data_IF_717821906717
#
_entry.id   IF_717821906717
#
_cell.length_a   1.000
_cell.length_b   1.000
_cell.length_c   1.000
_cell.angle_alpha   90.00
_cell.angle_beta   90.00
_cell.angle_gamma   90.00
#
_symmetry.space_group_name_H-M   'P 1'
#
loop_
_entity.id
_entity.type
_entity.pdbx_description
1 polymer ?
#
# COMPACT_ATOMS: atom_id res chain seq x y z
N UNK A 1 5.93 -32.97 15.62
CA UNK A 1 4.89 -32.12 14.84
C UNK A 1 5.88 -31.00 14.51
N UNK A 2 5.94 -30.48 13.10
CA UNK A 2 7.07 -29.91 12.21
C UNK A 2 6.05 -28.67 12.87
N UNK A 3 6.79 -27.57 13.72
CA UNK A 3 6.29 -26.13 13.72
C UNK A 3 6.26 -25.65 11.84
N UNK A 4 5.38 -25.20 11.48
CA UNK A 4 5.28 -24.61 10.33
C UNK A 4 5.69 -22.98 10.96
N UNK A 5 6.79 -22.81 11.34
CA UNK A 5 6.98 -21.76 10.61
C UNK A 5 7.00 -21.05 9.58
N UNK A 6 6.91 -19.40 9.45
CA UNK A 6 6.07 -18.94 8.31
C UNK A 6 7.82 -19.03 7.24
N UNK A 7 7.38 -19.44 5.88
CA UNK A 7 8.42 -19.62 4.88
C UNK A 7 8.79 -18.16 4.49
N UNK A 8 9.59 -17.64 5.11
CA UNK A 8 10.33 -16.32 4.70
C UNK A 8 11.67 -16.37 4.68
N UNK A 9 12.08 -16.02 3.36
CA UNK A 9 13.40 -16.23 3.01
C UNK A 9 13.76 -14.81 2.43
N UNK A 10 15.28 -15.02 2.75
CA UNK A 10 16.19 -13.41 2.48
C UNK A 10 16.16 -13.51 1.02
N UNK A 11 16.12 -12.38 0.76
CA UNK A 11 15.59 -12.00 -1.08
C UNK A 11 17.18 -12.92 -1.71
N UNK A 12 17.96 -13.24 -1.25
CA UNK A 12 19.30 -14.04 -2.06
C UNK A 12 18.75 -15.40 -2.19
N UNK A 13 18.38 -15.82 -1.48
CA UNK A 13 17.68 -17.59 -1.69
C UNK A 13 16.46 -17.53 -2.21
N UNK A 14 15.67 -16.63 -2.55
CA UNK A 14 14.34 -16.26 -2.96
C UNK A 14 14.63 -15.80 -4.72
N UNK A 15 15.93 -15.61 -5.05
CA UNK A 15 16.34 -14.89 -6.12
C UNK A 15 17.01 -16.53 -6.56
N UNK A 16 17.64 -17.32 -6.05
CA UNK A 16 18.16 -18.76 -6.33
C UNK A 16 17.04 -19.52 -6.41
N UNK A 17 15.80 -19.37 -5.89
CA UNK A 17 14.79 -20.72 -5.34
C UNK A 17 13.78 -19.73 -6.74
N UNK A 18 13.61 -18.81 -7.27
CA UNK A 18 12.95 -18.47 -7.86
C UNK A 18 13.61 -18.22 -9.53
N UNK A 19 14.81 -18.31 -9.49
CA UNK A 19 15.86 -18.10 -10.79
C UNK A 19 15.80 -16.75 -11.53
N UNK A 20 15.63 -15.50 -10.45
CA UNK A 20 15.37 -14.15 -10.99
C UNK A 20 16.53 -13.33 -10.30
N UNK A 21 16.98 -12.70 -10.73
CA UNK A 21 18.10 -11.33 -10.48
C UNK A 21 17.08 -10.42 -8.99
N UNK A 22 18.21 -10.47 -8.03
CA UNK A 22 18.03 -9.53 -6.64
C UNK A 22 17.45 -8.37 -7.28
N UNK A 23 18.08 -7.69 -7.99
CA UNK A 23 17.32 -6.14 -8.91
C UNK A 23 16.14 -6.09 -9.82
N UNK A 24 15.73 -7.16 -10.05
CA UNK A 24 14.72 -7.73 -10.58
C UNK A 24 13.66 -7.81 -9.73
N UNK A 25 13.79 -8.69 -8.64
CA UNK A 25 12.62 -8.77 -7.46
C UNK A 25 12.73 -7.19 -6.67
N UNK A 26 13.67 -6.98 -6.28
CA UNK A 26 13.39 -4.83 -5.76
C UNK A 26 12.88 -4.57 -6.78
N UNK A 27 12.86 -4.64 -8.12
CA UNK A 27 11.83 -3.77 -9.40
C UNK A 27 10.50 -4.22 -9.24
N UNK A 28 9.77 -5.49 -9.11
CA UNK A 28 9.08 -5.93 -9.21
C UNK A 28 8.14 -5.27 -7.93
N UNK A 29 8.69 -5.34 -6.62
CA UNK A 29 8.28 -4.57 -5.34
C UNK A 29 8.28 -3.36 -5.31
N UNK A 30 8.98 -2.34 -6.43
CA UNK A 30 8.96 -0.87 -6.43
C UNK A 30 7.40 -0.64 -7.71
N UNK A 31 7.14 -1.61 -8.37
CA UNK A 31 6.16 -1.50 -8.87
C UNK A 31 5.12 -2.44 -8.29
N UNK A 32 4.82 -2.52 -7.04
CA UNK A 32 3.71 -3.22 -6.41
C UNK A 32 3.40 -4.53 -6.65
N UNK A 33 4.06 -5.27 -8.06
CA UNK A 33 3.76 -6.46 -8.06
C UNK A 33 4.19 -7.68 -7.09
N UNK A 34 5.06 -7.52 -6.00
CA UNK A 34 5.40 -8.30 -5.16
C UNK A 34 5.44 -7.47 -3.56
N UNK A 35 4.71 -8.32 -2.76
CA UNK A 35 5.16 -7.66 -1.47
C UNK A 35 6.97 -8.40 -0.75
N UNK A 36 7.47 -7.08 -0.43
CA UNK A 36 8.57 -7.43 0.53
C UNK A 36 8.27 -7.52 2.08
N UNK A 37 8.90 -8.02 3.06
CA UNK A 37 9.18 -8.08 4.21
C UNK A 37 10.36 -7.73 4.76
N UNK A 38 10.53 -6.95 5.63
CA UNK A 38 11.22 -6.77 6.89
C UNK A 38 11.46 -7.98 8.52
N UNK A 39 12.59 -8.57 8.73
CA UNK A 39 12.32 -9.15 10.05
C UNK A 39 12.62 -7.91 11.36
N UNK A 40 11.67 -7.61 12.00
CA UNK A 40 11.60 -6.99 13.33
C UNK A 40 12.41 -8.01 14.36
N UNK A 41 13.30 -7.44 15.60
CA UNK A 41 13.72 -7.96 16.52
C UNK A 41 13.85 -7.09 17.76
N UNK A 42 12.27 -6.96 18.33
CA UNK A 42 12.58 -5.74 19.00
C UNK A 42 12.27 -4.38 18.83
N UNK A 43 11.99 -4.04 17.85
CA UNK A 43 12.42 -2.70 17.54
C UNK A 43 11.47 -1.45 18.16
N UNK A 44 11.72 -0.49 18.47
CA UNK A 44 10.95 0.09 19.51
C UNK A 44 9.81 0.73 18.08
N UNK A 45 8.91 1.63 18.48
CA UNK A 45 8.15 2.21 17.55
C UNK A 45 6.86 2.02 18.13
N UNK A 46 6.07 3.16 17.45
CA UNK A 46 4.41 2.81 17.26
C UNK A 46 3.83 2.59 16.75
N UNK A 47 2.66 1.92 17.06
CA UNK A 47 1.35 1.38 15.96
C UNK A 47 0.55 2.28 15.93
N UNK A 48 0.21 2.32 14.57
CA UNK A 48 -0.97 2.42 14.43
C UNK A 48 -2.14 1.26 13.91
N UNK A 49 -3.14 2.13 14.18
CA UNK A 49 -4.26 0.57 13.93
C UNK A 49 -5.52 1.25 13.78
N UNK A 50 -6.43 0.58 12.50
CA UNK A 50 -7.63 1.47 12.34
C UNK A 50 -8.56 -0.20 12.66
N UNK A 51 -9.24 -0.36 13.27
CA UNK A 51 -10.49 -1.40 14.09
C UNK A 51 -12.06 -0.94 14.30
N UNK A 52 -12.81 -1.52 13.24
CA UNK A 52 -13.78 -1.56 13.55
C UNK A 52 -14.67 -1.01 14.81
N UNK A 53 -15.16 0.14 15.21
CA UNK A 53 -15.72 0.81 16.23
C UNK A 53 -16.66 2.04 15.98
N UNK A 54 -17.19 1.66 17.33
CA UNK A 54 -18.19 3.01 17.49
C UNK A 54 -17.44 3.77 19.23
N UNK A 55 -18.08 4.54 19.60
CA UNK A 55 -17.73 5.14 20.73
C UNK A 55 -17.58 4.12 21.32
N UNK A 56 -18.56 3.28 21.88
CA UNK A 56 -18.82 1.92 22.57
C UNK A 56 -17.59 1.24 22.81
N UNK A 57 -17.33 0.86 21.37
CA UNK A 57 -15.84 -0.33 21.10
C UNK A 57 -14.81 0.50 21.41
N UNK A 58 -14.61 1.73 21.47
CA UNK A 58 -13.32 2.56 21.85
C UNK A 58 -12.77 1.84 22.98
N UNK A 59 -13.55 1.88 24.32
CA UNK A 59 -12.24 1.43 25.73
C UNK A 59 -12.33 -0.48 25.56
N UNK A 60 -12.99 -0.62 24.78
CA UNK A 60 -13.51 -2.63 24.33
C UNK A 60 -11.98 -2.58 23.85
N UNK A 61 -11.84 -1.99 22.63
CA UNK A 61 -10.47 -2.66 22.70
C UNK A 61 -9.13 -1.94 22.91
N UNK A 62 -9.16 -0.68 23.37
CA UNK A 62 -8.38 -0.08 24.48
C UNK A 62 -7.79 -1.51 25.62
N UNK A 63 -9.10 -1.90 26.19
CA UNK A 63 -9.15 -3.14 27.03
C UNK A 63 -7.74 -4.34 26.68
N UNK A 64 -8.36 -4.67 25.19
CA UNK A 64 -7.79 -5.90 24.96
C UNK A 64 -6.33 -5.17 23.88
N UNK A 65 -5.54 -4.47 23.93
CA UNK A 65 -4.71 -4.43 23.58
C UNK A 65 -3.93 -4.20 25.36
N UNK A 66 -4.05 -3.75 25.96
CA UNK A 66 -4.02 -3.48 27.76
C UNK A 66 -3.65 -4.52 28.13
N UNK A 67 -4.40 -5.65 27.96
CA UNK A 67 -4.62 -7.00 28.08
C UNK A 67 -3.99 -8.32 27.76
N UNK A 68 -3.51 -7.88 26.28
CA UNK A 68 -2.57 -8.73 25.19
C UNK A 68 -3.30 -9.78 24.39
N UNK A 69 -4.53 -9.26 24.86
CA UNK A 69 -5.73 -10.41 23.49
C UNK A 69 -5.60 -9.79 22.37
N UNK A 70 -4.99 -8.46 22.03
CA UNK A 70 -5.59 -8.22 20.39
C UNK A 70 -4.51 -8.93 19.26
N UNK A 71 -4.99 -8.49 17.69
CA UNK A 71 -4.48 -9.18 16.93
C UNK A 71 -3.50 -9.82 16.94
N UNK A 72 -2.06 -8.21 16.92
CA UNK A 72 -0.94 -8.41 17.21
C UNK A 72 -0.23 -9.36 18.32
N UNK A 73 -0.83 -9.59 19.22
CA UNK A 73 0.03 -9.48 20.64
C UNK A 73 -0.88 -11.05 21.15
N UNK A 74 -1.95 -11.62 20.66
CA UNK A 74 -2.32 -13.15 21.10
C UNK A 74 -2.28 -14.32 20.47
N UNK A 75 -1.63 -15.65 20.98
CA UNK A 75 -0.81 -16.77 20.08
C UNK A 75 -1.88 -17.30 19.59
N UNK A 76 -3.24 -16.91 19.75
CA UNK A 76 -4.93 -17.86 18.81
C UNK A 76 -5.14 -16.90 18.00
N UNK A 77 -4.14 -15.43 17.61
CA UNK A 77 -4.42 -15.18 16.20
C UNK A 77 -3.30 -15.60 15.11
N UNK A 78 -4.13 -15.15 13.81
CA UNK A 78 -3.35 -15.74 12.61
C UNK A 78 -1.94 -15.31 12.54
N UNK A 79 -1.91 -13.71 13.12
CA UNK A 79 -0.67 -13.11 12.68
C UNK A 79 0.67 -13.45 13.82
N UNK A 80 -0.18 -14.14 14.66
CA UNK A 80 0.97 -13.99 15.96
C UNK A 80 2.52 -14.72 15.82
N UNK A 81 2.26 -16.07 14.87
CA UNK A 81 3.55 -16.22 14.27
C UNK A 81 4.53 -15.72 12.98
N UNK A 82 3.59 -14.62 12.70
CA UNK A 82 4.12 -13.96 11.45
C UNK A 82 5.18 -12.51 12.03
N UNK A 83 3.96 -11.76 12.80
CA UNK A 83 4.43 -10.56 12.98
C UNK A 83 3.64 -10.45 14.80
N UNK A 84 4.33 -9.67 15.69
CA UNK A 84 3.73 -9.28 16.65
C UNK A 84 4.30 -8.16 17.23
N UNK A 85 3.49 -7.46 17.96
CA UNK A 85 3.68 -6.27 18.53
C UNK A 85 3.30 -6.04 19.69
N UNK A 86 4.24 -5.70 20.65
CA UNK A 86 4.14 -5.68 22.58
C UNK A 86 4.29 -4.45 22.86
N UNK A 87 2.79 -3.92 23.37
CA UNK A 87 3.01 -2.39 23.95
C UNK A 87 3.89 -1.91 24.97
N UNK A 88 4.25 -0.74 25.16
CA UNK A 88 4.99 -1.01 26.18
C UNK A 88 4.27 -0.60 27.63
N UNK A 89 4.53 -1.23 28.76
CA UNK A 89 4.27 -1.35 30.09
C UNK A 89 3.30 0.11 30.13
N UNK A 90 2.20 0.32 30.62
CA UNK A 90 1.80 0.80 30.78
C UNK A 90 1.45 2.06 30.15
N UNK A 91 1.57 1.97 28.12
CA UNK A 91 1.44 2.46 27.04
C UNK A 91 0.28 3.13 26.74
N UNK A 92 0.21 4.53 27.15
CA UNK A 92 -0.73 5.51 26.41
C UNK A 92 -1.58 4.93 25.36
N UNK A 93 -2.55 4.30 25.15
CA UNK A 93 -3.48 4.84 24.05
C UNK A 93 -4.26 5.52 23.52
N UNK A 94 -3.72 6.84 22.50
CA UNK A 94 -4.35 7.65 21.92
C UNK A 94 -5.41 6.80 21.26
N UNK A 95 -6.52 6.95 21.03
CA UNK A 95 -7.94 6.38 20.47
C UNK A 95 -8.78 7.68 19.79
N UNK A 96 -9.28 7.59 18.69
CA UNK A 96 -10.24 8.66 17.96
C UNK A 96 -11.07 7.97 17.20
N UNK A 97 -12.47 8.24 17.40
CA UNK A 97 -12.89 8.02 16.38
C UNK A 97 -12.33 8.81 14.67
N UNK A 98 -12.60 8.56 13.77
CA UNK A 98 -12.63 8.86 12.84
C UNK A 98 -14.20 9.21 11.84
N UNK A 99 -14.32 11.14 11.59
CA UNK A 99 -15.38 11.18 11.62
C UNK A 99 -15.68 10.77 10.05
N UNK A 100 -17.03 10.86 9.71
CA UNK A 100 -17.89 9.87 8.47
C UNK A 100 -18.13 8.73 8.85
N UNK A 101 -19.60 8.31 8.31
CA UNK A 101 -19.91 6.84 9.01
C UNK A 101 -18.95 5.72 8.50
N UNK A 102 -17.67 5.69 8.45
CA UNK A 102 -17.12 4.91 8.42
C UNK A 102 -16.80 3.96 9.03
N UNK A 103 -17.48 4.25 10.34
CA UNK A 103 -17.45 3.36 11.99
C UNK A 103 -15.98 3.03 12.44
N UNK A 104 -15.01 3.74 11.88
CA UNK A 104 -13.51 3.27 12.05
C UNK A 104 -12.93 4.05 13.28
N UNK A 105 -12.58 3.40 14.36
CA UNK A 105 -11.53 4.11 15.39
C UNK A 105 -9.90 3.86 15.29
N UNK A 106 -9.47 4.87 14.88
CA UNK A 106 -8.21 4.78 15.01
C UNK A 106 -7.25 4.69 16.63
N UNK A 107 -6.11 3.75 16.73
CA UNK A 107 -5.73 3.82 17.85
C UNK A 107 -3.87 3.98 17.68
N UNK A 108 -3.15 4.33 18.17
CA UNK A 108 -1.83 4.76 18.18
C UNK A 108 -1.10 4.59 19.78
N UNK A 109 -0.37 4.00 19.71
CA UNK A 109 0.52 3.50 21.11
C UNK A 109 2.03 3.26 20.82
N UNK A 110 2.92 3.01 21.57
CA UNK A 110 3.98 2.53 21.61
C UNK A 110 4.38 1.14 22.21
N UNK A 111 5.52 0.71 21.45
CA UNK A 111 5.70 -0.60 21.72
C UNK A 111 7.05 -0.84 21.15
N UNK A 112 7.00 -2.58 20.86
CA UNK A 112 8.30 -2.85 20.14
C UNK A 112 7.65 -4.16 18.95
N UNK A 113 8.02 -3.87 17.83
CA UNK A 113 7.35 -4.87 16.89
C UNK A 113 8.56 -5.93 17.10
N UNK A 114 8.35 -7.25 16.58
CA UNK A 114 8.86 -8.36 16.31
C UNK A 114 8.60 -9.42 14.97
N UNK A 115 8.97 -9.70 14.27
CA UNK A 115 8.81 -10.81 13.39
C UNK A 115 8.83 -10.13 12.05
N UNK A 116 8.03 -10.52 10.84
CA UNK A 116 7.99 -10.40 9.66
C UNK A 116 6.94 -9.48 9.30
N UNK A 117 7.57 -8.18 9.27
CA UNK A 117 6.13 -7.18 8.69
C UNK A 117 6.48 -6.47 7.50
N UNK A 118 5.46 -6.42 6.48
CA UNK A 118 5.50 -5.91 5.02
C UNK A 118 6.03 -4.82 5.12
N UNK A 119 6.65 -4.60 4.12
CA UNK A 119 7.30 -2.91 3.47
C UNK A 119 6.70 -2.48 2.13
N UNK A 120 6.52 -0.83 1.92
CA UNK A 120 6.03 -1.13 0.53
C UNK A 120 6.80 0.33 0.71
N UNK A 121 7.17 0.35 -0.81
CA UNK A 121 7.51 1.68 -1.77
C UNK A 121 6.70 2.79 -1.25
N UNK A 122 7.74 4.23 -0.95
CA UNK A 122 6.95 5.10 -1.17
C UNK A 122 7.59 5.58 -2.61
N UNK A 123 7.12 6.80 -2.98
CA UNK A 123 7.51 7.96 -3.95
C UNK A 123 8.80 8.05 -4.00
N UNK A 124 9.37 8.03 -3.27
CA UNK A 124 11.04 8.33 -3.27
C UNK A 124 11.86 7.19 -3.09
N UNK A 125 11.54 5.83 -2.65
CA UNK A 125 12.02 4.56 -1.88
C UNK A 125 12.95 4.00 -3.48
N UNK A 126 12.28 4.80 -4.83
CA UNK A 126 13.43 4.60 -5.86
C UNK A 126 15.06 5.30 -6.09
N UNK A 127 14.90 6.27 -5.23
CA UNK A 127 16.18 7.05 -4.91
C UNK A 127 17.22 6.58 -4.01
N UNK A 128 16.97 5.70 -3.40
CA UNK A 128 17.89 5.00 -2.41
C UNK A 128 19.24 4.79 -3.68
N UNK A 129 20.57 5.25 -2.51
CA UNK A 129 21.67 4.60 -2.83
C UNK A 129 22.26 3.42 -2.69
N UNK A 130 21.35 2.66 -2.38
CA UNK A 130 21.99 1.08 -1.95
C UNK A 130 21.35 1.44 -0.20
N UNK A 131 20.66 2.44 0.57
CA UNK A 131 20.19 1.70 1.48
C UNK A 131 18.56 2.70 1.76
N UNK A 132 17.68 1.77 2.76
CA UNK A 132 16.27 2.04 2.63
C UNK A 132 16.64 2.63 4.46
N UNK A 133 15.25 3.34 4.33
CA UNK A 133 15.18 4.08 5.55
C UNK A 133 13.74 3.73 5.82
N UNK A 134 14.17 3.08 7.22
CA UNK A 134 12.51 3.09 8.05
C UNK A 134 11.24 4.51 8.21
N UNK A 135 10.49 4.79 7.49
CA UNK A 135 9.86 5.65 7.78
C UNK A 135 8.74 5.66 7.98
N UNK A 136 8.37 6.87 8.94
CA UNK A 136 6.58 6.65 9.19
C UNK A 136 5.57 7.41 7.88
N UNK A 137 4.69 6.71 7.78
CA UNK A 137 3.57 6.94 6.84
C UNK A 137 2.93 8.51 6.56
N UNK A 138 3.27 9.15 7.77
CA UNK A 138 2.68 10.51 8.34
C UNK A 138 3.80 11.59 7.46
N UNK A 139 5.05 11.38 7.97
CA UNK A 139 6.17 12.17 7.51
C UNK A 139 6.46 11.93 5.91
N UNK A 140 6.16 10.21 5.38
CA UNK A 140 6.15 10.19 4.00
C UNK A 140 5.24 11.05 3.20
N UNK A 141 3.82 11.74 3.51
CA UNK A 141 2.68 12.13 3.22
C UNK A 141 3.15 13.09 2.59
N UNK A 142 3.77 14.39 3.78
CA UNK A 142 4.03 15.12 4.27
C UNK A 142 4.97 16.18 3.65
N UNK A 143 6.41 15.53 3.29
CA UNK A 143 7.92 15.74 3.22
C UNK A 143 8.38 15.47 1.85
N UNK A 144 8.11 14.18 1.80
CA UNK A 144 8.84 12.93 1.02
C UNK A 144 10.27 13.53 0.15
N UNK A 145 11.04 13.61 1.41
CA UNK A 145 12.48 13.78 0.57
C UNK A 145 13.59 13.50 1.55
N UNK A 146 13.16 12.25 2.05
CA UNK A 146 13.98 11.01 2.54
C UNK A 146 13.93 10.14 1.82
N UNK A 147 15.09 10.03 0.85
CA UNK A 147 15.65 9.37 0.14
C UNK A 147 15.82 7.31 0.26
N UNK A 148 15.19 6.70 -0.90
CA UNK A 148 14.86 5.20 -0.68
C UNK A 148 14.05 5.32 1.08
N UNK A 149 13.00 6.34 1.47
CA UNK A 149 11.83 5.91 2.59
C UNK A 149 11.11 5.09 2.49
N UNK A 150 11.03 3.84 3.16
CA UNK A 150 9.99 2.66 2.92
C UNK A 150 9.19 2.42 4.39
N UNK A 151 7.83 2.35 4.10
CA UNK A 151 6.72 2.24 4.78
C UNK A 151 6.79 1.10 5.62
N UNK A 152 6.52 0.38 6.63
CA UNK A 152 6.45 -0.56 7.63
C UNK A 152 4.76 -0.81 8.18
N UNK A 153 4.38 -2.24 7.35
CA UNK A 153 2.99 -2.53 7.30
C UNK A 153 2.78 -3.58 7.96
N UNK A 154 1.70 -3.83 8.77
CA UNK A 154 0.83 -5.01 9.58
C UNK A 154 0.42 -5.81 8.10
N UNK A 155 -0.36 -6.64 9.06
CA UNK A 155 -1.17 -7.24 7.93
C UNK A 155 -2.22 -7.00 6.56
N UNK A 156 -2.54 -5.75 6.83
CA UNK A 156 -3.69 -4.96 6.14
C UNK A 156 -2.34 -3.29 6.27
N UNK A 157 -3.43 -2.65 5.19
CA UNK A 157 -2.44 -1.04 4.73
C UNK A 157 -3.12 -0.53 5.72
N UNK A 158 -4.32 -0.92 6.59
CA UNK A 158 -4.67 0.01 7.53
C UNK A 158 -3.68 0.34 9.23
N UNK A 159 -2.74 -1.37 9.01
CA UNK A 159 -2.14 -1.09 10.31
C UNK A 159 -0.60 -0.73 9.55
N UNK A 160 -0.20 0.55 10.34
CA UNK A 160 1.07 0.77 9.76
C UNK A 160 2.44 1.39 11.14
N UNK A 161 3.58 0.69 11.15
CA UNK A 161 4.47 1.09 12.54
C UNK A 161 5.25 2.75 11.55
N UNK A 162 5.23 3.49 12.68
CA UNK A 162 5.91 4.62 12.90
C UNK A 162 7.17 4.39 13.77
N UNK A 163 8.24 5.16 13.03
CA UNK A 163 9.91 4.95 13.80
C UNK A 163 10.10 6.46 14.55
N UNK A 164 11.06 6.73 15.98
CA UNK A 164 11.04 8.12 16.44
C UNK A 164 12.43 8.28 15.91
N UNK A 165 13.31 6.89 15.50
CA UNK A 165 14.62 7.18 15.18
C UNK A 165 14.38 6.61 13.77
N UNK A 166 15.49 7.56 13.09
CA UNK A 166 16.05 6.50 11.53
C UNK A 166 16.68 5.21 11.74
N UNK A 167 16.35 4.06 11.02
CA UNK A 167 16.44 2.74 11.03
C UNK A 167 16.78 2.67 9.59
N UNK A 168 17.86 2.40 8.81
CA UNK A 168 18.58 2.09 7.60
C UNK A 168 18.31 0.43 7.78
N UNK A 169 18.11 0.10 6.45
CA UNK A 169 17.89 -0.95 5.93
C UNK A 169 18.86 -1.20 4.45
N UNK A 170 19.62 -2.32 4.29
CA UNK A 170 19.85 -2.95 2.70
C UNK A 170 19.41 -4.09 2.53
N UNK A 171 18.85 -4.38 1.00
CA UNK A 171 18.81 -5.22 0.18
C UNK A 171 18.91 -6.80 1.17
N UNK A 172 19.35 -7.04 1.84
CA UNK A 172 19.93 -8.36 2.63
C UNK A 172 18.86 -8.41 3.54
N UNK A 173 18.49 -7.28 4.64
CA UNK A 173 17.39 -7.17 5.30
C UNK A 173 16.20 -7.75 4.63
N UNK A 174 15.77 -7.70 3.19
CA UNK A 174 14.55 -7.82 2.83
C UNK A 174 14.11 -9.34 2.93
N UNK A 175 13.07 -9.73 3.03
CA UNK A 175 12.43 -11.12 2.80
C UNK A 175 11.23 -11.49 1.72
N UNK A 176 11.26 -12.68 1.54
CA UNK A 176 10.09 -12.78 0.67
C UNK A 176 9.22 -14.12 1.44
N UNK A 177 8.23 -13.92 1.23
CA UNK A 177 7.08 -15.40 1.73
C UNK A 177 7.04 -15.94 0.37
N UNK A 178 7.18 -17.06 0.82
CA UNK A 178 7.35 -18.14 0.16
C UNK A 178 5.53 -18.63 -0.15
N UNK A 179 5.10 -18.68 0.78
CA UNK A 179 3.33 -18.63 0.12
C UNK A 179 2.60 -17.85 -1.15
N UNK A 180 3.73 -16.53 -0.84
CA UNK A 180 2.89 -15.37 -2.50
C UNK A 180 3.33 -15.82 -3.26
N UNK A 181 4.04 -17.16 -3.92
CA UNK A 181 4.18 -17.84 -5.21
C UNK A 181 3.37 -19.20 -5.34
N UNK A 182 2.67 -19.54 -4.08
CA UNK A 182 2.17 -21.08 -4.17
C UNK A 182 1.31 -21.12 -5.71
N UNK A 183 1.24 -21.34 -6.56
CA UNK A 183 1.77 -21.41 -7.96
C UNK A 183 0.07 -21.00 -8.57
N UNK A 184 -0.09 -20.24 -9.51
CA UNK A 184 -0.67 -19.53 -10.91
C UNK A 184 -0.31 -20.36 -11.62
N UNK A 185 -0.14 -21.77 -11.30
CA UNK A 185 -0.19 -23.04 -12.24
C UNK A 185 -1.32 -23.40 -12.19
N UNK A 186 -2.16 -22.39 -13.57
CA UNK A 186 -2.29 -23.45 -14.77
C UNK A 186 -2.24 -22.07 -16.07
N UNK A 187 -2.27 -20.69 -15.91
CA UNK A 187 -2.68 -19.68 -16.76
C UNK A 187 -1.63 -19.34 -17.48
N UNK A 188 -0.77 -19.16 -17.23
CA UNK A 188 0.39 -18.80 -17.76
C UNK A 188 1.78 -19.72 -18.73
N UNK A 189 1.26 -20.14 -19.63
CA UNK A 189 1.76 -20.74 -20.61
C UNK A 189 0.50 -19.85 -21.98
N UNK A 190 1.19 -19.01 -22.51
CA UNK A 190 0.81 -17.88 -23.65
C UNK A 190 0.30 -16.71 -23.16
N UNK A 191 1.68 -15.75 -23.63
CA UNK A 191 1.94 -15.00 -24.41
C UNK A 191 2.91 -13.85 -24.25
N UNK A 192 4.24 -14.16 -23.98
CA UNK A 192 5.05 -12.86 -24.30
C UNK A 192 4.78 -12.32 -25.29
N UNK A 193 4.01 -10.85 -25.01
CA UNK A 193 4.03 -9.67 -25.97
C UNK A 193 3.79 -8.75 -25.37
N UNK A 194 5.24 -7.77 -25.08
CA UNK A 194 4.72 -6.41 -25.33
C UNK A 194 4.17 -5.53 -24.51
N UNK A 195 4.58 -4.53 -23.30
CA UNK A 195 4.20 -3.60 -22.65
C UNK A 195 2.62 -2.67 -23.19
N UNK A 196 1.74 -3.03 -22.22
CA UNK A 196 0.78 -1.69 -22.33
C UNK A 196 0.69 -0.98 -20.58
N UNK A 197 0.73 0.37 -20.51
CA UNK A 197 0.43 1.14 -19.76
C UNK A 197 -1.07 0.40 -18.07
N UNK A 198 -0.85 1.08 -17.47
CA UNK A 198 -1.79 0.19 -16.45
C UNK A 198 -2.97 0.51 -16.66
N UNK A 199 -4.44 -0.23 -16.81
CA UNK A 199 -5.46 -0.13 -16.78
C UNK A 199 -6.34 0.29 -15.68
N UNK A 200 -6.84 1.47 -16.05
CA UNK A 200 -7.70 1.78 -15.12
C UNK A 200 -8.86 0.29 -14.81
N UNK A 201 -9.94 0.22 -13.82
CA UNK A 201 -10.83 -0.51 -13.90
C UNK A 201 -11.82 -0.06 -14.78
N UNK A 202 -13.02 -1.81 -14.96
CA UNK A 202 -14.03 -1.18 -15.76
C UNK A 202 -14.84 -0.33 -15.21
N UNK A 203 -15.47 -0.44 -14.17
CA UNK A 203 -16.22 0.42 -13.93
C UNK A 203 -15.77 1.63 -13.26
N UNK A 204 -14.79 2.52 -13.32
CA UNK A 204 -13.65 3.51 -13.01
C UNK A 204 -13.80 3.84 -14.18
N UNK A 205 -13.67 3.27 -15.30
CA UNK A 205 -13.34 4.06 -16.81
C UNK A 205 -15.05 4.49 -17.34
N UNK A 206 -16.03 3.72 -16.46
CA UNK A 206 -17.30 4.01 -17.02
C UNK A 206 -17.65 5.08 -16.43
N UNK A 207 -17.42 4.91 -15.55
CA UNK A 207 -17.85 6.47 -14.27
C UNK A 207 -17.19 7.87 -14.96
N UNK A 208 -15.82 7.74 -15.16
CA UNK A 208 -14.99 8.89 -16.00
C UNK A 208 -15.99 8.87 -17.18
N UNK A 209 -16.03 7.67 -18.27
CA UNK A 209 -16.84 8.47 -19.81
C UNK A 209 -18.04 9.23 -19.50
N UNK A 210 -18.87 8.58 -18.29
CA UNK A 210 -20.40 9.36 -17.67
C UNK A 210 -20.18 10.83 -17.42
N UNK A 211 -19.00 11.00 -16.28
CA UNK A 211 -19.15 12.42 -16.10
C UNK A 211 -18.24 13.27 -17.19
N UNK A 212 -17.47 12.63 -18.29
CA UNK A 212 -17.06 13.78 -19.09
C UNK A 212 -18.19 14.11 -20.21
N UNK A 213 -19.26 12.55 -20.49
CA UNK A 213 -20.06 13.31 -21.48
C UNK A 213 -21.63 13.88 -20.71
N UNK A 214 -21.45 14.13 -19.65
CA UNK A 214 -22.62 14.77 -18.85
C UNK A 214 -22.21 16.41 -18.70
N UNK A 215 -21.15 16.19 -18.72
CA UNK A 215 -21.01 17.63 -17.82
C UNK A 215 -20.02 18.66 -19.29
N UNK A 216 -19.71 17.86 -19.90
CA UNK A 216 -18.18 18.70 -20.94
C UNK A 216 -18.99 18.63 -22.48
N UNK A 217 -20.32 17.88 -22.55
CA UNK A 217 -20.98 18.59 -23.94
C UNK A 217 -20.83 20.35 -24.65
N UNK A 218 -20.66 20.29 -25.69
CA UNK A 218 -21.03 22.03 -26.16
C UNK A 218 -22.34 22.14 -26.28
N UNK A 219 -22.67 23.50 -26.57
CA UNK A 219 -24.42 23.59 -26.48
C UNK A 219 -24.95 22.81 -27.81
N UNK A 220 -24.50 22.19 -28.86
CA UNK A 220 -25.22 21.32 -29.75
C UNK A 220 -24.82 19.81 -29.72
N UNK A 221 -24.50 19.43 -28.41
CA UNK A 221 -24.52 18.37 -27.60
C UNK A 221 -23.33 17.07 -28.82
N UNK A 222 -22.33 17.86 -29.39
CA UNK A 222 -21.00 17.55 -29.63
C UNK A 222 -20.13 17.93 -28.64
N UNK A 223 -19.18 16.52 -28.93
CA UNK A 223 -17.68 16.56 -27.79
C UNK A 223 -16.64 17.75 -28.05
N UNK A 224 -16.24 18.48 -26.86
CA UNK A 224 -15.28 19.56 -27.30
C UNK A 224 -14.23 18.94 -26.46
N UNK A 225 -13.28 18.57 -27.19
CA UNK A 225 -12.24 17.75 -26.75
C UNK A 225 -10.88 19.28 -26.00
N UNK A 226 -11.24 20.14 -26.15
CA UNK A 226 -9.92 21.59 -25.71
C UNK A 226 -10.79 21.81 -24.20
N UNK A 227 -12.00 21.99 -24.71
CA UNK A 227 -12.89 22.34 -23.45
C UNK A 227 -13.23 21.61 -22.41
N UNK A 228 -12.98 20.34 -22.76
CA UNK A 228 -12.23 18.90 -21.35
C UNK A 228 -11.48 19.24 -21.07
N UNK A 229 -10.32 19.33 -21.70
CA UNK A 229 -9.05 19.11 -21.35
C UNK A 229 -8.51 20.58 -20.39
N UNK A 230 -9.23 21.81 -20.71
CA UNK A 230 -8.67 22.80 -19.83
C UNK A 230 -9.63 22.88 -18.73
N UNK A 231 -11.17 22.41 -18.78
CA UNK A 231 -11.31 22.27 -17.68
C UNK A 231 -11.25 21.04 -16.51
N UNK A 232 -10.40 19.85 -16.95
CA UNK A 232 -9.99 18.97 -16.45
C UNK A 232 -8.75 19.50 -15.43
N UNK A 233 -7.84 20.22 -16.47
CA UNK A 233 -6.41 20.52 -16.14
C UNK A 233 -6.94 22.02 -14.90
N UNK A 234 -7.54 22.63 -15.17
CA UNK A 234 -8.25 23.41 -13.56
C UNK A 234 -8.42 22.78 -12.96
N UNK A 235 -9.61 21.95 -12.83
CA UNK A 235 -9.88 20.84 -11.25
C UNK A 235 -8.78 20.08 -10.96
N UNK A 236 -7.76 19.64 -11.56
CA UNK A 236 -6.97 18.54 -11.33
C UNK A 236 -5.97 19.86 -10.29
N UNK A 237 -5.49 21.11 -11.07
CA UNK A 237 -5.07 21.66 -10.21
C UNK A 237 -5.56 22.62 -9.03
N UNK A 238 -6.99 22.90 -8.82
CA UNK A 238 -7.84 23.28 -7.61
C UNK A 238 -7.77 21.84 -6.61
N UNK A 239 -6.91 20.77 -7.16
CA UNK A 239 -7.15 19.72 -6.14
C UNK A 239 -6.17 19.17 -5.83
N UNK A 240 -4.54 20.06 -6.46
CA UNK A 240 -3.26 19.91 -6.15
C UNK A 240 -2.52 18.91 -7.11
N UNK A 241 -3.29 18.49 -8.19
CA UNK A 241 -2.61 17.91 -8.88
C UNK A 241 -1.57 19.10 -10.09
N UNK A 242 -1.05 18.12 -10.57
CA UNK A 242 0.08 19.16 -11.48
C UNK A 242 -0.23 18.71 -12.88
N UNK A 243 -1.15 17.89 -13.27
CA UNK A 243 -0.97 16.80 -14.58
C UNK A 243 -2.10 18.11 -15.49
N UNK A 244 -1.43 18.32 -16.70
CA UNK A 244 -1.93 18.96 -17.50
C UNK A 244 -2.72 17.77 -19.02
N UNK A 245 -4.33 18.03 -19.28
CA UNK A 245 -4.52 17.18 -19.91
C UNK A 245 -4.66 18.28 -21.35
N UNK A 246 -4.49 17.26 -22.60
CA UNK A 246 -4.36 17.84 -23.87
C UNK A 246 -5.93 17.16 -24.88
N UNK A 247 -5.98 18.02 -25.82
CA UNK A 247 -7.53 17.63 -26.77
C UNK A 247 -7.08 16.23 -26.95
N UNK A 248 -5.89 15.78 -27.22
CA UNK A 248 -5.58 14.86 -27.75
C UNK A 248 -5.69 13.26 -26.78
N UNK A 249 -5.12 13.83 -25.69
CA UNK A 249 -5.32 12.93 -24.68
C UNK A 249 -7.02 12.57 -24.27
N UNK A 250 -7.75 13.65 -24.41
CA UNK A 250 -9.55 13.03 -24.39
C UNK A 250 -9.99 12.42 -25.37
N UNK A 251 -9.36 12.89 -26.77
CA UNK A 251 -9.94 12.32 -27.68
C UNK A 251 -9.66 10.70 -27.70
N UNK A 252 -8.47 10.62 -27.38
CA UNK A 252 -8.02 9.16 -27.67
C UNK A 252 -8.51 8.17 -25.93
N UNK A 253 -8.98 8.89 -25.45
CA UNK A 253 -9.70 8.32 -23.87
C UNK A 253 -11.25 8.06 -24.93
N UNK A 254 -11.68 9.22 -24.61
CA UNK A 254 -13.24 8.72 -25.91
C UNK A 254 -13.44 7.53 -26.65
N UNK A 255 -12.22 7.93 -27.67
CA UNK A 255 -12.10 6.69 -28.83
C UNK A 255 -12.26 5.19 -28.39
N UNK A 256 -10.92 5.07 -26.97
CA UNK A 256 -11.21 3.88 -26.30
C UNK A 256 -12.43 3.42 -25.69
N UNK A 257 -13.38 4.04 -25.33
CA UNK A 257 -14.38 3.86 -24.93
C UNK A 257 -15.60 3.17 -26.42
N UNK A 258 -15.55 4.31 -27.38
CA UNK A 258 -16.16 4.56 -28.45
C UNK A 258 -16.62 2.49 -28.76
N UNK A 259 -15.13 2.22 -29.10
CA UNK A 259 -14.57 1.09 -30.02
C UNK A 259 -14.90 -0.22 -29.07
N UNK A 260 -15.24 -0.14 -27.62
CA UNK A 260 -15.57 -1.21 -26.99
C UNK A 260 -16.76 -1.38 -26.70
N UNK A 261 -17.79 0.14 -26.72
CA UNK A 261 -19.18 -0.34 -26.95
C UNK A 261 -20.02 -1.02 -28.10
N UNK A 262 -18.84 -1.30 -29.16
CA UNK A 262 -19.00 -2.24 -30.74
C UNK A 262 -18.74 -3.96 -30.32
N UNK A 263 -18.25 -4.17 -29.36
CA UNK A 263 -18.20 -5.26 -29.25
C UNK A 263 -18.59 -6.11 -27.62
#
# INVERSE_FOLDING_TARGET
MMENEPDFYPLILASEKFQRDPDGLINDWLDHKIPLYIRLDALPCRIVRYIGGDNFLLEHWKRKIKTGVDYYQHEAMPEFKIRQFYPEKDAEIEARLLEGDLGLCRYTYNGHAHGYWRIKATPVTRFSDGHYVLSDMDTVKEYNNISGAIAVYGKSEWDYLIFSNEFCKEKTDFFFDANTLLPQSEEIIMAEKKEKQERISKPERVALYVMLNEHYRDSNGNINYSKMAGMLTADASQYGFSQQFSDDTIAEWIKRFEDKKKN
#
